data_IF_445605940641
#
_entry.id   IF_445605940641
#
_cell.length_a   1.000
_cell.length_b   1.000
_cell.length_c   1.000
_cell.angle_alpha   90.00
_cell.angle_beta   90.00
_cell.angle_gamma   90.00
#
_symmetry.space_group_name_H-M   'P 1'
#
loop_
_entity.id
_entity.type
_entity.pdbx_description
1 polymer ?
#
# COMPACT_ATOMS: atom_id res chain seq x y z
N UNK A 1 -20.47 19.42 18.37
CA UNK A 1 -20.41 18.33 18.98
C UNK A 1 -19.91 17.44 18.66
N UNK A 2 -18.42 16.93 18.09
CA UNK A 2 -17.14 17.18 18.70
C UNK A 2 -17.05 15.69 19.06
N UNK A 3 -16.80 15.18 18.68
CA UNK A 3 -16.64 13.06 19.34
C UNK A 3 -14.71 12.78 18.60
N UNK A 4 -14.30 13.32 17.91
CA UNK A 4 -13.31 12.71 17.15
C UNK A 4 -11.77 13.25 17.68
N UNK A 5 -11.52 13.99 18.95
CA UNK A 5 -10.53 14.18 19.54
C UNK A 5 -9.73 14.13 20.38
N UNK A 6 -9.93 12.84 20.67
CA UNK A 6 -9.79 12.41 22.25
C UNK A 6 -9.16 11.01 21.97
N UNK A 7 -8.99 10.36 20.94
CA UNK A 7 -8.50 8.86 21.25
C UNK A 7 -6.66 8.62 21.15
N UNK A 8 -5.89 9.16 21.24
CA UNK A 8 -4.29 9.73 20.63
C UNK A 8 -3.41 9.43 21.98
N UNK A 9 -4.38 9.72 23.19
CA UNK A 9 -3.24 9.36 24.31
C UNK A 9 -3.76 8.59 24.87
N UNK A 10 -2.79 7.14 25.47
CA UNK A 10 -2.85 6.13 26.40
C UNK A 10 -3.02 5.09 26.76
N UNK A 11 -2.74 4.36 25.31
CA UNK A 11 -1.58 3.18 25.63
C UNK A 11 -1.08 2.27 23.92
N UNK A 12 0.19 2.73 24.00
CA UNK A 12 1.29 2.57 22.99
C UNK A 12 1.59 1.10 23.19
N UNK A 13 0.89 -0.17 22.45
CA UNK A 13 1.60 -1.23 21.85
C UNK A 13 0.58 -1.97 20.62
N UNK A 14 1.37 -1.01 19.45
CA UNK A 14 1.51 -1.69 18.11
C UNK A 14 0.41 -2.47 17.33
N UNK A 15 -0.82 -1.87 16.99
CA UNK A 15 -2.15 -2.46 16.12
C UNK A 15 -2.50 -1.72 14.97
N UNK A 16 -1.97 -0.78 14.55
CA UNK A 16 -2.34 0.41 13.27
C UNK A 16 -1.49 -0.09 12.21
N UNK A 17 -1.45 -0.57 10.93
CA UNK A 17 -0.23 -0.51 10.35
C UNK A 17 -1.28 -0.45 8.83
N UNK A 18 -1.25 0.51 8.59
CA UNK A 18 -1.64 0.67 6.84
C UNK A 18 -0.70 1.79 5.96
N UNK A 19 0.83 1.10 5.30
CA UNK A 19 1.30 1.89 5.29
C UNK A 19 0.96 1.54 3.84
N UNK A 20 0.56 2.26 2.42
CA UNK A 20 0.65 1.59 0.87
C UNK A 20 1.31 3.02 0.57
N UNK A 21 2.55 2.27 -0.03
CA UNK A 21 3.61 2.79 -1.17
C UNK A 21 3.19 3.31 -2.41
N UNK A 22 3.46 4.25 -2.58
CA UNK A 22 2.94 4.28 -4.35
C UNK A 22 4.31 4.98 -4.86
N UNK A 23 5.09 4.01 -5.61
CA UNK A 23 6.03 4.41 -6.41
C UNK A 23 6.04 4.80 -7.91
N UNK A 24 6.56 5.65 -8.22
CA UNK A 24 6.50 6.58 -9.80
C UNK A 24 7.47 5.90 -10.13
N UNK A 25 8.11 5.62 -11.33
CA UNK A 25 8.95 5.09 -12.21
C UNK A 25 8.57 5.64 -13.54
N UNK A 26 9.33 6.96 -14.41
CA UNK A 26 9.02 6.67 -15.53
C UNK A 26 10.46 5.88 -16.20
N UNK A 27 9.66 4.93 -17.16
CA UNK A 27 10.89 4.48 -18.54
C UNK A 27 10.64 3.33 -18.20
N UNK A 28 10.56 2.31 -19.32
CA UNK A 28 10.17 0.87 -19.28
C UNK A 28 11.06 -0.07 -19.41
N UNK A 29 10.92 -1.14 -18.99
CA UNK A 29 12.07 -2.03 -18.25
C UNK A 29 13.06 -1.89 -16.71
N UNK A 30 12.17 -2.97 -15.67
CA UNK A 30 12.86 -3.50 -14.81
C UNK A 30 11.92 -3.82 -13.44
N UNK A 31 12.01 -5.23 -13.75
CA UNK A 31 11.50 -6.38 -12.27
C UNK A 31 12.38 -6.39 -11.16
N UNK A 32 11.17 -6.58 -9.66
CA UNK A 32 11.47 -6.16 -8.43
C UNK A 32 11.98 -7.19 -7.51
N UNK A 33 12.89 -7.32 -6.51
CA UNK A 33 12.74 -8.38 -5.90
C UNK A 33 12.53 -7.80 -4.60
N UNK A 34 11.93 -9.03 -4.15
CA UNK A 34 11.10 -9.03 -2.40
C UNK A 34 11.83 -8.46 -1.19
N UNK A 35 11.38 -7.54 -0.50
CA UNK A 35 11.95 -7.22 0.71
C UNK A 35 11.00 -7.38 1.93
N UNK A 36 11.44 -7.42 3.05
CA UNK A 36 10.57 -8.00 4.11
C UNK A 36 10.30 -6.72 5.49
N UNK A 37 9.73 -5.81 5.54
CA UNK A 37 10.21 -4.91 6.39
C UNK A 37 9.06 -4.63 7.45
N UNK A 38 9.34 -4.62 9.00
CA UNK A 38 8.78 -4.03 10.53
C UNK A 38 8.51 -2.50 10.67
N UNK A 39 7.51 -1.69 11.02
CA UNK A 39 7.06 -0.98 11.32
C UNK A 39 8.34 0.33 11.72
N UNK A 40 9.40 0.20 12.33
CA UNK A 40 10.65 1.13 12.48
C UNK A 40 11.32 1.25 11.68
N UNK A 41 11.48 -0.44 10.47
CA UNK A 41 12.45 0.14 9.25
C UNK A 41 11.71 0.22 8.29
N UNK A 42 10.50 0.92 8.06
CA UNK A 42 10.00 1.40 6.50
C UNK A 42 10.29 2.41 6.07
N UNK A 43 11.08 3.39 6.99
CA UNK A 43 11.78 4.56 5.89
C UNK A 43 12.75 3.46 5.58
N UNK A 44 13.43 2.58 6.17
CA UNK A 44 14.39 1.94 5.58
C UNK A 44 14.15 1.16 4.38
N UNK A 45 13.30 0.62 4.72
CA UNK A 45 12.15 0.07 3.11
C UNK A 45 12.31 0.77 2.03
N UNK A 46 11.01 1.87 2.26
CA UNK A 46 11.05 3.19 1.22
C UNK A 46 12.39 3.52 0.63
N UNK A 47 13.71 3.68 1.46
CA UNK A 47 14.75 4.66 0.96
C UNK A 47 15.32 3.26 0.41
N UNK A 48 15.40 1.78 0.78
CA UNK A 48 16.49 0.59 -0.11
C UNK A 48 15.71 0.63 -1.07
N UNK A 49 14.09 0.20 -1.33
CA UNK A 49 13.35 0.36 -2.22
C UNK A 49 13.58 1.39 -3.49
N UNK A 50 13.91 2.61 -3.00
CA UNK A 50 13.82 3.76 -4.21
C UNK A 50 15.26 3.71 -4.00
N UNK A 51 16.75 3.55 -3.66
CA UNK A 51 17.97 3.23 -3.84
C UNK A 51 18.43 2.01 -4.57
N UNK A 52 17.41 1.25 -4.41
CA UNK A 52 17.41 -0.32 -5.16
C UNK A 52 16.64 -0.17 -6.86
N UNK A 53 15.90 0.87 -6.82
CA UNK A 53 15.00 1.03 -8.32
C UNK A 53 16.06 2.68 -9.13
N UNK A 54 16.86 3.34 -8.32
CA UNK A 54 17.38 4.61 -9.38
C UNK A 54 19.17 4.01 -9.44
N UNK A 55 19.19 2.59 -8.95
CA UNK A 55 20.82 2.51 -9.29
C UNK A 55 21.65 3.53 -9.82
N UNK A 56 22.99 3.94 -8.64
CA UNK A 56 23.96 4.81 -9.05
C UNK A 56 24.33 4.64 -10.31
N UNK A 57 24.66 5.60 -11.00
CA UNK A 57 25.25 5.75 -12.49
C UNK A 57 26.88 4.79 -12.64
N UNK A 58 26.76 4.21 -13.53
CA UNK A 58 27.95 3.69 -13.77
C UNK A 58 28.49 4.62 -14.64
N UNK A 59 29.54 5.25 -13.98
CA UNK A 59 30.20 7.11 -15.07
C UNK A 59 29.57 7.20 -16.06
N UNK A 60 29.05 9.00 -15.62
CA UNK A 60 29.31 9.83 -16.97
C UNK A 60 28.89 9.77 -18.04
N UNK A 61 27.39 10.21 -17.91
CA UNK A 61 26.39 10.27 -19.02
C UNK A 61 25.36 10.95 -18.26
N UNK A 62 25.35 12.59 -18.70
CA UNK A 62 24.72 13.23 -18.18
C UNK A 62 23.43 13.40 -18.81
N UNK A 63 22.30 12.16 -18.68
CA UNK A 63 21.05 12.02 -19.55
C UNK A 63 19.79 12.39 -18.50
N UNK A 64 19.00 13.04 -18.84
CA UNK A 64 17.89 13.68 -18.45
C UNK A 64 16.67 12.16 -17.85
N UNK A 65 17.87 12.23 -16.56
CA UNK A 65 17.24 10.94 -15.67
C UNK A 65 16.03 10.70 -15.15
N UNK A 66 15.06 9.78 -15.45
CA UNK A 66 13.96 9.61 -15.11
C UNK A 66 13.82 9.53 -13.62
N UNK A 67 13.14 11.28 -12.92
CA UNK A 67 13.19 11.27 -11.71
C UNK A 67 12.21 10.63 -11.09
N UNK A 68 12.46 9.24 -10.11
CA UNK A 68 11.64 8.86 -9.40
C UNK A 68 11.17 9.59 -8.34
N UNK A 69 9.73 9.56 -7.91
CA UNK A 69 9.10 10.18 -6.78
C UNK A 69 8.56 8.58 -6.02
N UNK A 70 8.22 9.01 -4.69
CA UNK A 70 7.29 8.02 -3.52
C UNK A 70 6.95 9.11 -2.81
N UNK A 71 5.82 8.06 -2.58
CA UNK A 71 4.81 8.82 -1.69
C UNK A 71 4.54 7.44 -0.59
N UNK A 72 4.79 8.19 0.72
CA UNK A 72 4.34 6.92 1.74
C UNK A 72 3.23 7.68 2.35
N UNK A 73 2.11 7.09 3.08
CA UNK A 73 1.24 7.48 3.68
C UNK A 73 0.84 6.69 4.89
N UNK A 74 0.08 6.82 5.54
CA UNK A 74 -0.37 6.22 6.43
C UNK A 74 -1.25 6.97 7.47
N UNK A 75 -2.55 6.54 8.47
CA UNK A 75 -3.05 6.92 9.32
C UNK A 75 -2.62 7.58 10.66
N UNK A 76 -1.65 7.19 10.79
CA UNK A 76 -0.71 7.51 12.37
C UNK A 76 -0.04 8.88 11.91
N UNK A 77 -0.56 9.69 12.26
CA UNK A 77 0.66 11.41 11.98
C UNK A 77 1.83 11.42 12.76
N UNK A 78 1.50 10.79 14.24
CA UNK A 78 3.08 10.72 14.98
C UNK A 78 4.02 10.06 13.98
N UNK A 79 3.80 8.67 13.29
CA UNK A 79 4.22 8.09 12.36
C UNK A 79 5.18 9.12 11.65
N UNK A 80 4.10 9.67 10.73
CA UNK A 80 4.36 10.26 9.38
C UNK A 80 5.44 11.47 9.75
N UNK A 81 5.06 12.32 11.36
CA UNK A 81 5.94 13.18 11.19
C UNK A 81 7.51 12.62 11.62
N UNK A 82 7.54 11.80 12.16
CA UNK A 82 8.43 10.88 12.66
C UNK A 82 9.21 10.55 10.90
N UNK A 83 9.19 10.02 10.01
CA UNK A 83 9.48 9.40 8.87
C UNK A 83 9.65 11.10 7.99
N UNK A 84 8.77 11.88 7.79
CA UNK A 84 8.76 13.49 7.86
C UNK A 84 10.67 13.42 7.82
N UNK A 85 10.65 13.78 9.64
CA UNK A 85 11.37 14.17 10.20
C UNK A 85 13.31 13.46 9.98
N UNK A 86 13.03 11.74 9.65
CA UNK A 86 14.19 11.45 9.51
C UNK A 86 14.22 11.12 7.50
N UNK A 87 13.97 11.73 7.09
CA UNK A 87 13.65 11.49 5.52
C UNK A 87 15.19 11.67 4.74
N UNK A 88 15.53 11.07 4.66
CA UNK A 88 16.94 11.69 3.80
C UNK A 88 16.34 12.06 2.50
N UNK A 89 15.67 11.97 1.81
CA UNK A 89 15.33 12.84 0.64
C UNK A 89 14.39 13.23 0.45
N UNK A 90 14.33 14.57 1.14
CA UNK A 90 12.80 14.74 0.77
C UNK A 90 12.63 15.41 -0.79
N UNK A 91 12.86 15.62 -1.51
CA UNK A 91 13.03 16.53 -2.72
C UNK A 91 12.43 15.00 -3.72
N UNK A 92 12.38 13.77 -3.25
CA UNK A 92 11.70 12.58 -4.14
C UNK A 92 11.06 11.74 -3.19
N UNK A 93 11.12 11.44 -1.78
CA UNK A 93 10.46 10.42 -0.89
C UNK A 93 9.53 12.10 -0.40
N UNK A 94 8.12 11.70 -0.05
CA UNK A 94 7.05 12.18 0.46
C UNK A 94 6.36 11.57 1.63
N UNK A 95 5.94 11.64 2.42
CA UNK A 95 5.46 11.42 3.54
C UNK A 95 3.84 11.82 4.12
N UNK A 96 2.73 11.55 3.81
CA UNK A 96 1.42 12.25 4.38
C UNK A 96 0.67 12.04 5.54
N UNK A 97 -0.27 12.02 6.29
CA UNK A 97 -0.97 11.10 6.69
C UNK A 97 -2.51 11.54 5.87
N UNK A 98 -2.93 9.86 5.63
CA UNK A 98 -3.93 9.91 5.20
C UNK A 98 -5.00 8.24 5.28
N UNK A 99 -5.82 8.42 6.07
CA UNK A 99 -7.20 7.05 6.09
C UNK A 99 -7.42 6.76 4.24
N UNK A 100 -6.84 5.63 3.51
CA UNK A 100 -7.22 5.24 2.52
C UNK A 100 -8.48 4.85 2.65
N UNK A 101 -9.07 4.42 3.45
CA UNK A 101 -10.54 4.02 3.72
C UNK A 101 -11.41 4.78 3.49
N UNK A 102 -11.45 6.08 3.73
CA UNK A 102 -12.18 7.46 3.48
C UNK A 102 -11.40 8.30 1.89
N UNK A 103 -12.31 9.42 2.24
CA UNK A 103 -11.41 10.56 0.57
C UNK A 103 -10.17 10.41 0.54
N UNK A 104 -9.74 10.27 -0.38
CA UNK A 104 -8.30 10.02 -1.18
C UNK A 104 -7.81 10.91 -2.16
N UNK A 105 -8.99 12.29 -1.75
CA UNK A 105 -8.36 13.60 -3.07
C UNK A 105 -7.13 14.29 -2.88
N UNK A 106 -6.00 14.23 -1.93
CA UNK A 106 -4.73 13.93 -1.48
C UNK A 106 -4.34 12.77 -2.42
N UNK A 107 -4.20 11.99 -2.95
CA UNK A 107 -3.58 11.37 -3.84
C UNK A 107 -3.83 11.07 -5.37
N UNK A 108 -5.06 12.36 -5.44
CA UNK A 108 -5.36 12.73 -6.82
C UNK A 108 -4.50 13.83 -7.17
N UNK A 109 -4.61 14.85 -5.76
CA UNK A 109 -3.86 16.31 -5.99
C UNK A 109 -2.36 15.91 -6.42
N UNK A 110 -1.85 14.86 -5.18
CA UNK A 110 -0.44 14.58 -5.49
C UNK A 110 -0.07 13.92 -7.02
N UNK A 111 -0.74 13.09 -7.77
CA UNK A 111 -0.53 12.72 -9.38
C UNK A 111 -0.62 13.97 -9.84
N UNK A 112 -1.58 14.86 -9.87
CA UNK A 112 -1.74 15.88 -10.63
C UNK A 112 -0.61 17.39 -10.90
N UNK A 113 -0.13 17.19 -9.29
CA UNK A 113 1.04 17.71 -9.60
C UNK A 113 2.13 17.04 -10.36
N UNK A 114 2.08 16.05 -10.60
CA UNK A 114 3.22 15.28 -11.21
C UNK A 114 2.88 14.97 -12.92
N UNK A 115 1.72 15.44 -13.46
CA UNK A 115 0.79 15.12 -14.20
C UNK A 115 0.77 13.73 -15.15
N UNK A 116 0.41 12.89 -13.92
CA UNK A 116 0.14 12.11 -13.78
C UNK A 116 -1.21 11.37 -13.54
N UNK A 117 -1.84 10.48 -14.49
CA UNK A 117 -3.23 10.26 -14.45
C UNK A 117 -3.20 8.76 -12.79
N UNK A 118 -2.04 7.93 -12.70
CA UNK A 118 -2.09 6.78 -11.93
C UNK A 118 -0.50 6.72 -11.53
N UNK A 119 -0.41 6.49 -10.48
CA UNK A 119 0.93 5.66 -9.99
C UNK A 119 1.68 4.44 -10.71
N UNK A 120 2.63 4.49 -11.08
CA UNK A 120 3.18 3.91 -11.85
C UNK A 120 3.34 2.17 -11.31
N UNK A 121 3.10 2.33 -10.18
CA UNK A 121 3.34 1.33 -8.87
C UNK A 121 3.17 1.45 -7.76
N UNK A 122 2.03 0.65 -6.72
CA UNK A 122 1.74 0.45 -5.31
C UNK A 122 1.58 -0.23 -4.71
N UNK A 123 2.33 -0.32 -3.67
CA UNK A 123 2.84 -1.60 -2.81
C UNK A 123 1.32 -1.42 -1.61
N UNK A 124 1.23 -2.75 -1.59
CA UNK A 124 0.11 -3.50 -0.33
C UNK A 124 0.46 -3.95 0.20
N UNK A 125 1.16 -3.93 1.48
CA UNK A 125 1.93 -4.92 1.97
C UNK A 125 1.73 -4.94 3.44
N UNK A 126 1.11 -6.03 3.78
CA UNK A 126 0.69 -6.67 4.96
C UNK A 126 -0.23 -5.19 5.56
N UNK A 127 -1.40 -4.95 4.86
CA UNK A 127 -2.42 -3.89 5.57
C UNK A 127 -3.63 -4.69 5.45
N UNK A 128 -4.05 -5.47 4.33
CA UNK A 128 -4.97 -6.05 3.92
C UNK A 128 -5.81 -6.47 5.14
N UNK A 129 -5.42 -7.45 6.42
CA UNK A 129 -5.85 -8.01 7.34
C UNK A 129 -6.30 -6.71 8.38
N UNK A 130 -5.86 -5.67 8.83
CA UNK A 130 -6.08 -4.56 9.78
C UNK A 130 -7.19 -3.72 8.48
N UNK A 131 -7.65 -3.39 7.65
CA UNK A 131 -8.53 -2.97 7.30
C UNK A 131 -9.76 -3.76 7.08
N UNK A 132 -9.44 -5.16 6.81
CA UNK A 132 -10.50 -6.09 6.56
C UNK A 132 -11.05 -6.70 8.21
N UNK A 133 -10.32 -6.68 9.04
CA UNK A 133 -10.79 -6.66 10.84
C UNK A 133 -11.57 -5.05 11.38
N UNK A 134 -11.06 -4.04 11.02
CA UNK A 134 -11.78 -2.78 11.22
C UNK A 134 -12.71 -2.10 9.82
N UNK A 135 -13.12 -2.84 8.82
CA UNK A 135 -13.86 -2.06 8.24
C UNK A 135 -14.58 -3.43 7.55
N UNK A 136 -14.63 -4.29 7.99
CA UNK A 136 -15.65 -5.26 7.24
C UNK A 136 -15.13 -5.76 5.94
N UNK A 137 -15.76 -6.87 5.02
CA UNK A 137 -15.54 -7.67 3.82
C UNK A 137 -15.55 -6.37 3.01
N UNK A 138 -16.54 -5.57 3.21
CA UNK A 138 -16.61 -4.25 2.20
C UNK A 138 -15.57 -3.15 2.06
N UNK A 139 -14.94 -2.89 3.11
CA UNK A 139 -13.42 -2.47 3.82
C UNK A 139 -12.63 -2.73 2.68
N UNK A 140 -12.07 -4.00 2.34
CA UNK A 140 -11.19 -4.96 2.50
C UNK A 140 -11.45 -4.88 0.70
N UNK A 141 -12.61 -4.99 0.26
CA UNK A 141 -12.81 -4.56 -1.66
C UNK A 141 -13.06 -3.52 -1.64
N UNK A 142 -13.11 -2.41 -0.79
CA UNK A 142 -13.29 -0.99 -1.23
C UNK A 142 -11.51 -0.47 -1.27
N UNK A 143 -10.18 -1.04 -0.09
CA UNK A 143 -8.93 -0.73 -0.45
C UNK A 143 -8.39 -1.17 -1.60
N UNK A 144 -8.65 -2.22 -2.22
CA UNK A 144 -8.34 -3.29 -3.36
C UNK A 144 -8.61 -2.05 -4.78
N UNK A 145 -9.94 -1.88 -4.90
CA UNK A 145 -10.60 -1.61 -6.19
C UNK A 145 -9.79 -0.24 -6.22
N UNK A 146 -9.67 0.73 -5.24
CA UNK A 146 -9.29 2.21 -4.68
C UNK A 146 -7.56 2.05 -5.75
N UNK A 147 -6.91 0.85 -4.72
CA UNK A 147 -5.61 0.54 -4.99
C UNK A 147 -5.51 0.65 -6.74
N UNK A 148 -5.83 -0.46 -6.62
CA UNK A 148 -6.53 -0.93 -8.74
C UNK A 148 -6.57 0.53 -9.31
N UNK A 149 -7.43 1.60 -9.05
CA UNK A 149 -8.02 2.22 -9.67
C UNK A 149 -6.44 3.66 -9.66
N UNK A 150 -6.04 3.67 -9.08
CA UNK A 150 -4.80 4.41 -8.77
C UNK A 150 -3.27 4.19 -8.95
N UNK A 151 -3.41 3.00 -10.04
CA UNK A 151 -2.02 2.03 -9.86
C UNK A 151 -2.10 1.76 -11.49
N UNK A 152 -0.96 1.56 -12.10
CA UNK A 152 -0.70 1.28 -13.29
C UNK A 152 -0.17 -0.82 -12.72
N UNK A 153 0.89 -0.64 -12.11
CA UNK A 153 0.96 -1.87 -11.23
C UNK A 153 0.88 -1.90 -9.48
N UNK A 154 0.40 -2.96 -9.13
CA UNK A 154 -0.23 -3.48 -7.77
C UNK A 154 0.57 -4.55 -7.26
N UNK A 155 1.76 -4.39 -6.34
CA UNK A 155 2.41 -4.81 -5.69
C UNK A 155 1.53 -5.51 -4.48
N UNK A 156 0.98 -6.82 -4.16
CA UNK A 156 -0.13 -7.18 -2.61
C UNK A 156 0.47 -8.04 -1.96
N UNK A 157 0.78 -7.75 -1.05
CA UNK A 157 1.16 -8.81 0.08
C UNK A 157 -0.05 -9.07 1.23
N UNK A 158 -1.12 -9.91 1.02
CA UNK A 158 -2.41 -10.28 2.06
C UNK A 158 -1.69 -11.47 2.96
N UNK A 159 -2.30 -10.83 4.16
CA UNK A 159 -1.88 -11.73 5.49
C UNK A 159 -2.58 -12.89 5.28
N UNK A 160 -1.99 -14.11 5.81
CA UNK A 160 -2.88 -15.59 5.73
C UNK A 160 -3.70 -15.21 7.09
N UNK A 161 -5.28 -15.95 6.70
CA UNK A 161 -6.12 -15.88 8.11
C UNK A 161 -5.77 -16.59 9.34
N UNK A 162 -4.58 -17.21 9.74
CA UNK A 162 -3.78 -17.50 10.85
C UNK A 162 -2.96 -16.27 11.49
N UNK A 163 -3.40 -15.24 10.74
CA UNK A 163 -2.80 -13.80 11.62
C UNK A 163 -3.95 -13.26 11.97
N UNK A 164 -5.60 -12.97 11.04
CA UNK A 164 -6.65 -12.78 11.73
C UNK A 164 -6.83 -13.14 13.21
N UNK A 165 -6.95 -14.93 13.02
CA UNK A 165 -7.16 -15.36 14.67
C UNK A 165 -6.26 -14.44 15.57
N UNK A 166 -4.98 -14.78 15.43
CA UNK A 166 -3.78 -14.50 16.36
C UNK A 166 -4.37 -12.95 17.18
N UNK A 167 -4.72 -12.28 15.79
CA UNK A 167 -5.00 -10.65 16.08
C UNK A 167 -6.21 -10.36 16.53
N UNK A 168 -7.19 -11.30 16.55
CA UNK A 168 -9.05 -11.21 17.02
C UNK A 168 -8.85 -11.64 18.51
N UNK A 169 -7.66 -13.16 18.77
CA UNK A 169 -7.71 -12.71 20.42
C UNK A 169 -6.82 -12.20 21.03
N UNK A 170 -5.88 -11.82 20.22
CA UNK A 170 -4.95 -10.84 21.31
C UNK A 170 -5.86 -9.47 21.73
N UNK A 171 -6.72 -8.72 20.51
CA UNK A 171 -7.43 -7.52 20.53
C UNK A 171 -8.67 -7.75 22.40
N UNK A 172 -9.11 -9.03 21.95
CA UNK A 172 -10.60 -9.48 22.94
C UNK A 172 -9.73 -9.58 24.42
N UNK A 173 -8.39 -9.71 24.55
CA UNK A 173 -7.97 -9.71 25.67
C UNK A 173 -7.92 -8.70 26.29
N UNK A 174 -7.12 -7.54 25.24
CA UNK A 174 -7.45 -6.33 26.22
C UNK A 174 -8.63 -5.45 26.44
N UNK A 175 -9.71 -6.28 25.97
CA UNK A 175 -10.81 -5.69 26.14
C UNK A 175 -11.31 -5.11 24.94
N UNK A 176 -10.72 -4.91 24.13
CA UNK A 176 -11.60 -4.34 22.42
C UNK A 176 -12.20 -5.63 22.12
N UNK A 177 -13.62 -5.25 22.38
CA UNK A 177 -14.81 -5.80 22.43
C UNK A 177 -15.45 -5.25 20.84
N UNK A 178 -15.02 -4.07 20.44
CA UNK A 178 -15.35 -3.47 19.21
C UNK A 178 -14.48 -4.51 17.70
N UNK A 179 -14.48 -5.80 18.03
CA UNK A 179 -13.94 -6.67 17.10
C UNK A 179 -15.00 -7.63 16.12
N UNK A 180 -15.79 -7.11 17.01
CA UNK A 180 -17.39 -8.25 16.13
C UNK A 180 -17.32 -8.76 15.38
N UNK A 181 -16.92 -7.75 14.43
CA UNK A 181 -16.58 -7.72 12.69
C UNK A 181 -15.99 -9.31 12.36
N UNK A 182 -15.04 -9.52 13.30
CA UNK A 182 -14.36 -10.88 12.93
C UNK A 182 -14.90 -12.14 12.79
N UNK A 183 -16.28 -11.63 13.54
CA UNK A 183 -17.52 -13.68 13.42
C UNK A 183 -18.01 -13.30 12.33
N UNK A 184 -18.45 -11.94 11.56
CA UNK A 184 -19.15 -11.51 10.84
C UNK A 184 -18.47 -11.59 9.26
N UNK A 185 -16.91 -11.38 8.84
CA UNK A 185 -16.48 -11.42 7.81
C UNK A 185 -16.63 -12.85 6.98
N UNK A 186 -17.38 -12.76 5.89
CA UNK A 186 -17.38 -13.26 5.08
C UNK A 186 -16.09 -14.28 4.28
N UNK A 187 -15.43 -13.08 3.50
CA UNK A 187 -13.99 -13.29 2.65
C UNK A 187 -13.17 -14.28 3.98
N UNK A 188 -13.04 -15.17 4.03
CA UNK A 188 -12.23 -16.29 4.52
C UNK A 188 -11.08 -17.20 4.03
N UNK A 189 -9.99 -17.57 4.87
CA UNK A 189 -9.40 -18.58 4.21
C UNK A 189 -8.16 -17.91 3.23
N UNK A 190 -8.14 -18.39 1.81
CA UNK A 190 -6.80 -17.54 1.34
C UNK A 190 -7.36 -16.24 0.50
N UNK A 191 -6.76 -15.09 1.27
CA UNK A 191 -7.39 -14.02 1.73
C UNK A 191 -6.46 -13.27 0.12
N UNK A 192 -5.46 -14.08 -0.15
CA UNK A 192 -4.45 -13.76 -1.69
C UNK A 192 -5.28 -13.88 -2.55
N UNK A 193 -5.91 -15.30 -2.90
CA UNK A 193 -6.76 -15.78 -4.23
C UNK A 193 -7.93 -14.68 -4.39
N UNK A 194 -8.51 -14.39 -2.76
CA UNK A 194 -9.69 -13.83 -2.74
C UNK A 194 -9.35 -12.79 -3.25
N UNK A 195 -8.52 -11.54 -2.99
CA UNK A 195 -7.94 -10.14 -3.46
C UNK A 195 -7.83 -10.30 -4.89
N UNK A 196 -7.08 -11.24 -5.10
CA UNK A 196 -6.63 -11.54 -6.78
C UNK A 196 -7.95 -11.62 -7.44
N UNK A 197 -8.50 -12.73 -7.41
CA UNK A 197 -9.83 -12.90 -8.12
C UNK A 197 -10.76 -11.38 -8.17
N UNK A 198 -10.56 -10.61 -7.09
CA UNK A 198 -11.44 -9.36 -7.38
C UNK A 198 -10.92 -8.27 -7.66
N UNK A 199 -9.65 -7.96 -8.21
CA UNK A 199 -8.58 -7.67 -8.49
C UNK A 199 -9.20 -7.95 -10.60
N UNK A 200 -9.07 -9.08 -10.79
CA UNK A 200 -8.99 -9.66 -12.40
C UNK A 200 -10.59 -9.59 -12.54
N UNK A 201 -11.69 -9.87 -11.83
CA UNK A 201 -13.07 -9.95 -12.29
C UNK A 201 -13.60 -8.37 -11.95
N UNK A 202 -13.22 -7.60 -11.06
CA UNK A 202 -14.19 -6.15 -11.12
C UNK A 202 -12.83 -4.70 -10.87
N UNK A 203 -11.39 -5.31 -10.94
CA UNK A 203 -11.14 -4.11 -11.48
C UNK A 203 -10.06 -4.30 -12.56
N UNK A 204 -9.98 -5.12 -13.43
CA UNK A 204 -9.76 -5.13 -14.36
C UNK A 204 -7.63 -5.24 -14.98
N UNK A 205 -7.59 -5.79 -13.41
CA UNK A 205 -6.01 -5.90 -13.43
C UNK A 205 -5.97 -7.39 -13.38
N UNK A 206 -4.96 -8.03 -13.98
CA UNK A 206 -4.49 -8.95 -14.27
C UNK A 206 -2.67 -9.82 -13.31
N UNK A 207 -3.19 -10.52 -12.87
CA UNK A 207 -1.84 -11.19 -12.31
C UNK A 207 -0.11 -11.34 -13.81
N UNK A 208 0.51 -10.69 -12.92
CA UNK A 208 1.50 -10.64 -13.80
C UNK A 208 2.42 -12.03 -13.61
N UNK A 209 2.31 -12.22 -11.74
CA UNK A 209 3.68 -12.84 -11.24
C UNK A 209 2.87 -13.43 -9.10
N UNK A 210 3.29 -14.29 -8.75
CA UNK A 210 3.27 -14.53 -7.73
C UNK A 210 4.84 -14.73 -7.23
N UNK A 211 4.56 -14.25 -6.46
CA UNK A 211 6.06 -14.43 -5.90
C UNK A 211 6.25 -15.30 -4.98
N UNK A 212 5.65 -16.47 -5.25
CA UNK A 212 5.97 -17.87 -4.35
C UNK A 212 5.40 -17.59 -2.59
N UNK A 213 5.28 -18.49 -1.83
CA UNK A 213 5.10 -18.44 -0.37
C UNK A 213 6.40 -18.00 0.92
N UNK A 214 6.65 -16.74 1.17
CA UNK A 214 7.63 -16.70 2.32
C UNK A 214 7.34 -17.96 3.67
N UNK A 215 8.65 -18.16 4.58
CA UNK A 215 8.21 -18.66 5.74
C UNK A 215 7.30 -18.53 6.58
N UNK A 216 6.44 -17.15 6.28
CA UNK A 216 5.30 -17.28 7.18
C UNK A 216 4.14 -17.29 6.32
N UNK A 217 3.84 -18.31 4.71
CA UNK A 217 3.04 -18.39 4.29
C UNK A 217 2.49 -17.51 3.63
N UNK A 218 3.32 -16.46 3.20
CA UNK A 218 2.48 -15.05 2.72
C UNK A 218 2.96 -14.75 1.17
N UNK A 219 2.13 -14.62 0.40
CA UNK A 219 2.21 -14.99 -1.38
C UNK A 219 2.22 -13.33 -1.40
N UNK A 220 2.83 -12.92 -2.16
CA UNK A 220 3.40 -11.38 -2.98
C UNK A 220 2.77 -11.78 -4.02
N UNK A 221 1.61 -11.20 -4.63
CA UNK A 221 1.06 -10.83 -6.03
C UNK A 221 1.24 -9.54 -6.74
N UNK A 222 1.77 -9.60 -8.27
CA UNK A 222 1.90 -8.36 -8.85
C UNK A 222 0.96 -8.73 -9.83
N UNK A 223 0.22 -7.64 -9.81
CA UNK A 223 -0.67 -7.37 -10.75
C UNK A 223 -0.62 -5.80 -11.42
N UNK A 224 -1.29 -6.22 -12.74
CA UNK A 224 -1.03 -4.62 -13.93
C UNK A 224 -2.33 -4.72 -14.41
N UNK A 225 -2.22 -3.28 -14.85
CA UNK A 225 -3.10 -2.79 -15.91
C UNK A 225 -2.98 -2.47 -17.34
N UNK A 226 -3.44 -3.08 -18.45
CA UNK A 226 -2.92 -2.35 -19.78
C UNK A 226 -3.63 -0.72 -19.66
N UNK A 227 -2.15 -0.06 -19.88
CA UNK A 227 -2.96 1.90 -20.30
C UNK A 227 -3.84 2.05 -21.47
N UNK A 228 -5.07 2.44 -21.22
CA UNK A 228 -6.12 2.75 -21.74
C UNK A 228 -5.62 3.47 -23.14
N UNK A 229 -5.25 2.91 -24.37
CA UNK A 229 -5.36 2.92 -25.83
C UNK A 229 -5.63 4.63 -25.88
N UNK A 230 -5.04 5.65 -25.90
CA UNK A 230 -5.45 7.06 -26.41
C UNK A 230 -5.79 6.56 -27.60
N UNK A 231 -7.25 6.45 -28.20
CA UNK A 231 -8.02 5.96 -29.46
C UNK A 231 -7.32 8.00 -30.16
N UNK A 232 -6.74 7.92 -31.00
CA UNK A 232 -6.38 9.43 -31.23
C UNK A 232 -7.70 9.11 -32.44
N UNK A 233 -8.42 10.00 -32.43
CA UNK A 233 -9.78 10.08 -33.67
C UNK A 233 -8.86 11.28 -34.32
N UNK A 234 -8.49 10.86 -35.41
CA UNK A 234 -7.69 12.12 -36.36
C UNK A 234 -8.93 12.73 -36.43
N UNK A 235 -8.78 14.04 -36.61
CA UNK A 235 -9.26 15.36 -37.28
C UNK A 235 -8.46 15.44 -38.59
#
# INVERSE_FOLDING_TARGET
MGYFSNFHQSNRRHYTTVFTVAVFTMSKHNFICPLFVSLCEWQDLSVAFYKHLVKEPVCGEDSDRSKVHLLGFDLDEALIQRAQQTNPLPSSISFIPLDITTDTNQLQDYLNQRSCSRFHLSLCLAVTMWVHLNHGDSGLLQLISRLASLSQHLLLEAQPWKCYRSAARRLRKLGRSDFDHFKMLKIRGDIAEHAREHLERHCGMELIRSFGSTAWDRKLLELWREKARCSFTSL
#
